data_IF_323661530838
#
_entry.id   IF_323661530838
#
_cell.length_a   1.000
_cell.length_b   1.000
_cell.length_c   1.000
_cell.angle_alpha   90.00
_cell.angle_beta   90.00
_cell.angle_gamma   90.00
#
_symmetry.space_group_name_H-M   'P 1'
#
loop_
_entity.id
_entity.type
_entity.pdbx_description
1 polymer ?
#
# COMPACT_ATOMS: atom_id res chain seq x y z
N UNK A 1 -0.48 -3.26 -21.54
CA UNK A 1 -1.22 -2.78 -19.99
C UNK A 1 0.23 -2.72 -18.65
N UNK A 2 -0.06 -1.60 -18.29
CA UNK A 2 1.63 -1.25 -17.23
C UNK A 2 1.20 -2.05 -15.99
N UNK A 3 2.55 -2.16 -15.61
CA UNK A 3 3.04 -3.79 -14.69
C UNK A 3 1.95 -3.43 -13.50
N UNK A 4 2.64 -2.12 -12.92
CA UNK A 4 2.26 -1.57 -11.45
C UNK A 4 1.25 -0.34 -11.26
N UNK A 5 0.48 -0.16 -10.12
CA UNK A 5 0.02 1.50 -9.75
C UNK A 5 0.50 1.22 -7.83
N UNK A 6 1.15 2.07 -8.05
CA UNK A 6 1.46 2.30 -6.11
C UNK A 6 0.34 3.23 -6.02
N UNK A 7 -0.54 2.87 -4.70
CA UNK A 7 -1.39 4.09 -4.10
C UNK A 7 -0.83 3.86 -2.92
N UNK A 8 -0.52 5.20 -2.53
CA UNK A 8 0.29 5.23 -1.47
C UNK A 8 0.75 6.91 -1.16
N UNK A 9 1.23 7.46 0.25
CA UNK A 9 1.60 9.12 0.58
C UNK A 9 3.02 8.63 -0.14
N UNK A 10 3.16 9.62 -1.54
CA UNK A 10 4.55 9.85 -1.85
C UNK A 10 4.72 11.00 -2.36
N UNK A 11 6.06 11.75 -1.74
CA UNK A 11 6.60 13.29 -1.12
C UNK A 11 6.93 13.73 -1.66
N UNK A 12 7.34 13.78 -3.78
CA UNK A 12 7.68 14.16 -4.32
C UNK A 12 7.92 16.15 -4.20
N UNK A 13 8.96 16.58 -3.46
CA UNK A 13 8.91 17.63 -3.31
C UNK A 13 7.97 18.51 -1.51
N UNK A 14 8.01 17.56 -0.55
CA UNK A 14 7.84 17.64 0.39
C UNK A 14 8.70 17.32 1.41
N UNK A 15 8.72 18.05 2.95
CA UNK A 15 10.01 17.89 3.71
C UNK A 15 9.19 16.66 4.77
N UNK A 16 8.85 15.54 3.64
CA UNK A 16 8.14 14.22 4.75
C UNK A 16 9.10 13.33 5.43
N UNK A 17 9.51 13.92 6.55
CA UNK A 17 10.36 12.66 7.34
C UNK A 17 9.73 11.34 7.54
N UNK A 18 7.98 11.25 7.15
CA UNK A 18 6.79 10.20 8.07
C UNK A 18 8.06 8.97 7.70
N UNK A 19 7.78 7.59 8.26
CA UNK A 19 8.36 6.46 8.02
C UNK A 19 7.65 6.02 6.68
N UNK A 20 6.51 5.98 7.24
CA UNK A 20 5.18 5.83 5.66
C UNK A 20 5.63 6.40 4.21
N UNK A 21 5.99 7.34 4.25
CA UNK A 21 6.32 8.14 3.16
C UNK A 21 7.67 7.75 2.41
N UNK A 22 9.03 7.92 3.26
CA UNK A 22 10.17 6.60 2.95
C UNK A 22 10.21 5.82 2.79
N UNK A 23 9.40 4.46 3.32
CA UNK A 23 8.68 3.93 2.68
C UNK A 23 7.96 3.43 1.26
N UNK A 24 7.34 3.84 1.08
CA UNK A 24 6.57 4.44 0.15
C UNK A 24 7.56 4.75 -1.07
N UNK A 25 8.24 5.73 -0.83
CA UNK A 25 9.68 6.21 -1.55
C UNK A 25 10.47 4.83 -1.95
N UNK A 26 10.97 4.11 -1.16
CA UNK A 26 11.84 3.36 -1.13
C UNK A 26 11.18 2.09 -2.39
N UNK A 27 9.87 1.50 -1.76
CA UNK A 27 8.75 0.77 -2.98
C UNK A 27 8.93 0.83 -4.01
N UNK A 28 8.43 2.54 -4.47
CA UNK A 28 8.18 3.02 -5.66
C UNK A 28 9.58 3.13 -6.41
N UNK A 29 10.97 3.18 -5.49
CA UNK A 29 12.09 3.49 -6.56
C UNK A 29 12.50 2.35 -6.96
N UNK A 30 12.71 1.20 -6.36
CA UNK A 30 13.09 -0.41 -6.57
C UNK A 30 11.90 -0.88 -7.25
N UNK A 31 10.84 -0.67 -7.13
CA UNK A 31 9.83 -1.02 -8.65
C UNK A 31 10.22 -0.60 -9.97
N UNK A 32 10.63 1.19 -10.39
CA UNK A 32 11.10 1.92 -11.03
C UNK A 32 12.28 1.03 -11.55
N UNK A 33 13.26 0.39 -10.73
CA UNK A 33 14.61 0.25 -10.86
C UNK A 33 14.11 -1.61 -11.92
N UNK A 34 13.23 -1.98 -11.39
CA UNK A 34 13.23 -3.50 -11.75
C UNK A 34 12.17 -3.34 -13.33
N UNK A 35 11.33 -2.50 -13.29
CA UNK A 35 10.58 -3.05 -14.38
C UNK A 35 10.56 -1.42 -15.32
N UNK A 36 11.23 -0.63 -14.91
CA UNK A 36 11.22 0.82 -15.45
C UNK A 36 9.82 1.67 -15.07
N UNK A 37 10.38 2.89 -15.46
CA UNK A 37 9.82 4.37 -14.91
C UNK A 37 8.10 4.20 -15.79
N UNK A 38 8.30 4.39 -17.17
CA UNK A 38 7.23 3.96 -17.58
C UNK A 38 6.37 2.70 -17.41
N UNK A 39 6.57 2.05 -16.38
CA UNK A 39 5.90 0.56 -16.29
C UNK A 39 4.91 0.82 -14.92
N UNK A 40 5.86 2.22 -14.27
CA UNK A 40 4.79 2.10 -12.90
C UNK A 40 4.21 3.88 -12.80
N UNK A 41 2.53 3.65 -12.32
CA UNK A 41 2.09 4.59 -12.03
C UNK A 41 1.71 5.03 -10.65
N UNK A 42 2.26 5.85 -10.00
CA UNK A 42 2.19 6.77 -8.68
C UNK A 42 1.08 7.27 -8.48
N UNK A 43 -0.18 6.71 -7.58
CA UNK A 43 -1.03 7.69 -7.08
C UNK A 43 -0.76 8.46 -5.60
N UNK A 44 -0.51 9.36 -6.08
CA UNK A 44 -0.27 10.12 -4.17
C UNK A 44 -1.43 10.30 -3.44
N UNK A 45 -1.64 9.60 -2.02
CA UNK A 45 -2.59 9.59 -1.00
C UNK A 45 -2.60 10.88 -0.40
N UNK A 46 -1.56 11.94 -0.51
CA UNK A 46 -1.08 12.71 0.52
C UNK A 46 -2.51 14.08 0.60
N UNK A 47 -2.76 14.52 1.45
CA UNK A 47 -3.89 15.16 1.89
C UNK A 47 -4.86 14.92 0.84
N UNK A 48 -5.25 13.39 0.40
CA UNK A 48 -6.47 12.88 -0.44
C UNK A 48 -8.06 13.33 0.17
N UNK A 49 -8.28 14.14 1.35
CA UNK A 49 -9.27 14.79 1.45
C UNK A 49 -9.48 16.16 1.56
N UNK A 50 -8.75 16.78 0.70
CA UNK A 50 -8.70 17.80 0.04
C UNK A 50 -9.29 18.15 -1.27
N UNK A 51 -8.91 16.71 -2.10
CA UNK A 51 -9.49 16.77 -3.65
C UNK A 51 -10.03 14.98 -3.62
N UNK A 52 -10.67 14.32 -2.47
CA UNK A 52 -11.34 13.50 -3.33
C UNK A 52 -11.74 12.76 -4.63
N UNK A 53 -12.13 13.63 -5.37
CA UNK A 53 -12.84 13.18 -6.51
C UNK A 53 -11.49 12.84 -7.59
N UNK A 54 -10.37 13.62 -7.79
CA UNK A 54 -8.96 13.53 -8.13
C UNK A 54 -8.74 12.44 -7.89
N UNK A 55 -8.38 11.90 -6.75
CA UNK A 55 -8.18 10.68 -5.97
C UNK A 55 -8.83 9.36 -6.65
N UNK A 56 -10.02 9.68 -6.10
CA UNK A 56 -10.80 8.84 -6.54
C UNK A 56 -10.94 8.11 -8.14
N UNK A 57 -10.76 9.57 -9.45
CA UNK A 57 -10.42 9.45 -10.68
C UNK A 57 -9.02 8.25 -10.92
N UNK A 58 -7.83 9.25 -10.31
CA UNK A 58 -6.36 8.56 -9.91
C UNK A 58 -6.66 6.58 -10.08
N UNK A 59 -7.16 6.47 -8.55
CA UNK A 59 -7.26 5.00 -8.25
C UNK A 59 -8.39 4.19 -9.51
N UNK A 60 -9.34 4.83 -9.86
CA UNK A 60 -9.84 3.94 -11.27
C UNK A 60 -9.04 3.90 -12.41
N UNK A 61 -8.26 4.79 -12.82
CA UNK A 61 -7.54 4.73 -13.69
C UNK A 61 -6.37 3.85 -13.68
N UNK A 62 -5.78 3.41 -12.59
CA UNK A 62 -4.68 2.59 -11.72
C UNK A 62 -5.22 1.27 -12.52
N UNK A 63 -6.51 1.38 -12.22
CA UNK A 63 -7.53 -0.43 -12.10
C UNK A 63 -7.63 -0.49 -13.31
N UNK A 64 -7.67 0.58 -14.27
CA UNK A 64 -7.92 0.14 -15.74
C UNK A 64 -6.73 0.22 -16.54
N UNK A 65 -5.76 0.27 -16.23
CA UNK A 65 -4.56 0.56 -16.85
C UNK A 65 -3.23 -0.33 -16.53
N UNK A 66 -3.37 -1.03 -14.95
CA UNK A 66 -2.34 -1.52 -14.56
C UNK A 66 -2.65 -3.07 -14.11
N UNK A 67 -2.27 -3.82 -14.51
CA UNK A 67 -1.95 -5.42 -13.79
C UNK A 67 -2.18 -5.97 -12.83
N UNK A 68 -1.24 -5.01 -11.76
CA UNK A 68 -1.30 -4.96 -10.32
C UNK A 68 -1.50 -3.86 -9.28
N UNK A 69 -1.87 -4.01 -8.30
CA UNK A 69 -2.32 -2.44 -7.32
C UNK A 69 -1.43 -2.82 -6.01
N UNK A 70 -0.91 -1.67 -5.74
CA UNK A 70 -0.01 -1.81 -4.46
C UNK A 70 -0.44 -0.94 -3.29
N UNK A 71 -1.35 -1.44 -2.45
CA UNK A 71 -2.18 -0.11 -1.42
C UNK A 71 -1.21 -0.15 -0.66
N UNK A 72 -0.34 1.53 -0.08
CA UNK A 72 0.42 1.77 1.44
C UNK A 72 -0.09 2.58 1.91
N UNK A 73 -1.73 2.74 2.40
CA UNK A 73 -2.57 4.06 3.05
C UNK A 73 -1.63 3.71 5.05
N UNK A 74 -1.84 5.19 5.39
CA UNK A 74 -1.78 4.71 6.80
C UNK A 74 -2.85 4.14 7.56
N UNK A 75 -2.92 4.38 8.96
CA UNK A 75 -3.99 3.99 9.32
C UNK A 75 -5.23 4.53 9.48
N UNK A 76 -5.64 6.08 9.11
CA UNK A 76 -6.75 6.53 8.60
C UNK A 76 -7.02 6.44 7.21
N UNK A 77 -6.30 5.92 6.38
CA UNK A 77 -6.55 5.94 4.99
C UNK A 77 -6.79 4.64 4.40
N UNK A 78 -6.55 3.51 5.55
CA UNK A 78 -6.73 1.50 4.93
C UNK A 78 -8.47 1.85 5.27
N UNK A 79 -9.21 2.61 6.14
CA UNK A 79 -10.79 2.46 6.07
C UNK A 79 -11.61 2.69 4.91
N UNK A 80 -10.68 3.30 3.70
CA UNK A 80 -11.39 3.81 3.03
C UNK A 80 -10.90 2.90 1.90
N UNK A 81 -9.53 3.17 1.70
CA UNK A 81 -8.74 2.18 0.44
C UNK A 81 -9.01 0.81 0.81
N UNK A 82 -9.30 0.49 1.96
CA UNK A 82 -9.70 -1.34 1.60
C UNK A 82 -11.12 -1.41 0.86
N UNK A 83 -11.77 -0.67 1.32
CA UNK A 83 -13.06 -0.92 0.96
C UNK A 83 -13.07 -0.37 -0.91
N UNK A 84 -12.68 0.55 -1.24
CA UNK A 84 -12.60 1.26 -2.73
C UNK A 84 -11.94 0.48 -3.05
N UNK A 85 -10.86 0.06 -3.21
CA UNK A 85 -9.82 -0.90 -3.83
C UNK A 85 -10.73 -2.37 -3.72
N UNK A 86 -11.08 -2.96 -3.06
CA UNK A 86 -11.66 -4.07 -2.81
C UNK A 86 -13.01 -4.08 -3.64
N UNK A 87 -14.02 -2.97 -3.68
CA UNK A 87 -14.88 -2.96 -4.66
C UNK A 87 -14.31 -2.77 -6.16
N UNK A 88 -13.43 -1.94 -6.39
CA UNK A 88 -12.88 -1.91 -7.73
C UNK A 88 -12.18 -3.20 -8.27
N UNK A 89 -11.60 -3.84 -7.19
CA UNK A 89 -11.25 -5.29 -7.50
C UNK A 89 -11.88 -6.21 -8.05
N UNK A 90 -13.26 -6.19 -7.68
CA UNK A 90 -14.37 -6.78 -7.62
C UNK A 90 -14.82 -6.45 -9.72
N UNK A 91 -14.49 -5.64 -9.73
CA UNK A 91 -14.82 -5.11 -11.41
C UNK A 91 -13.60 -5.71 -12.17
N UNK A 92 -12.59 -4.77 -11.84
CA UNK A 92 -11.28 -4.99 -12.90
C UNK A 92 -10.13 -6.02 -12.69
N UNK A 93 -10.87 -7.03 -11.43
CA UNK A 93 -10.12 -8.03 -11.93
C UNK A 93 -8.52 -8.25 -11.67
N UNK A 94 -7.98 -7.31 -10.66
CA UNK A 94 -6.32 -7.15 -10.67
C UNK A 94 -5.93 -7.55 -9.66
N UNK A 95 -4.42 -7.78 -9.63
CA UNK A 95 -3.34 -8.33 -8.81
C UNK A 95 -3.64 -7.05 -7.19
N UNK A 96 -4.64 -7.42 -6.00
CA UNK A 96 -4.46 -6.22 -5.19
C UNK A 96 -3.61 -7.07 -4.04
N UNK A 97 -2.57 -6.00 -3.93
CA UNK A 97 -1.57 -5.83 -2.86
C UNK A 97 -1.69 -4.92 -1.62
N UNK A 98 -1.06 -5.24 -0.18
CA UNK A 98 -1.56 -4.19 0.71
C UNK A 98 0.05 -4.18 1.22
N UNK A 99 0.92 -3.14 1.42
CA UNK A 99 1.58 -3.08 2.31
C UNK A 99 1.60 -2.42 3.46
N UNK A 100 1.28 -3.15 4.80
CA UNK A 100 1.50 -2.26 5.67
C UNK A 100 2.38 -1.77 6.24
N UNK A 101 2.23 -0.24 6.74
CA UNK A 101 3.70 0.17 7.04
C UNK A 101 3.39 0.53 9.08
N UNK A 102 4.13 -0.23 9.84
CA UNK A 102 4.23 -0.32 11.26
C UNK A 102 2.79 -1.26 12.06
N UNK A 103 2.52 -1.51 13.51
CA UNK A 103 2.02 -2.75 13.90
C UNK A 103 0.65 -2.40 13.95
N UNK A 104 0.03 -1.41 13.71
CA UNK A 104 -1.51 -1.08 14.19
C UNK A 104 -2.46 -1.95 14.21
N UNK A 105 -2.08 -2.62 12.73
CA UNK A 105 -3.50 -3.28 11.17
C UNK A 105 -3.87 -4.30 12.59
N UNK A 106 -3.81 -5.20 13.52
CA UNK A 106 -4.01 -5.83 14.08
C UNK A 106 -5.30 -5.47 15.52
N UNK A 107 -4.97 -4.56 15.97
CA UNK A 107 -6.00 -3.66 16.67
C UNK A 107 -6.78 -3.20 16.01
N UNK A 108 -6.72 -2.39 15.06
CA UNK A 108 -7.60 -2.01 14.16
C UNK A 108 -8.85 -2.79 13.63
N UNK A 109 -8.15 -4.12 13.29
CA UNK A 109 -9.30 -5.32 12.97
C UNK A 109 -9.66 -5.64 14.05
N UNK A 110 -9.51 -5.78 14.77
CA UNK A 110 -10.20 -6.09 16.19
C UNK A 110 -11.31 -5.37 16.69
N UNK A 111 -10.98 -4.06 16.71
CA UNK A 111 -11.99 -2.71 16.66
C UNK A 111 -12.70 -2.59 15.53
N UNK A 112 -12.42 -3.01 14.13
CA UNK A 112 -13.08 -2.01 12.76
C UNK A 112 -13.37 -3.91 12.43
N UNK A 113 -13.99 -4.26 12.85
CA UNK A 113 -14.33 -5.78 12.24
C UNK A 113 -14.88 -5.79 11.27
N UNK A 114 -15.29 -4.90 10.19
CA UNK A 114 -16.35 -4.70 9.00
C UNK A 114 -15.13 -4.67 7.83
N UNK A 115 -13.84 -4.51 8.28
CA UNK A 115 -12.63 -4.02 7.12
C UNK A 115 -11.79 -5.28 6.70
N UNK A 116 -12.59 -6.50 7.64
CA UNK A 116 -11.34 -7.63 7.44
C UNK A 116 -11.89 -8.81 5.98
N UNK A 117 -12.90 -8.28 6.08
CA UNK A 117 -13.70 -9.00 4.72
C UNK A 117 -13.01 -8.73 3.17
N UNK A 118 -12.52 -7.07 3.15
CA UNK A 118 -12.41 -6.66 2.63
C UNK A 118 -11.01 -6.83 2.00
N UNK A 119 -9.89 -7.22 3.29
CA UNK A 119 -8.45 -7.47 3.55
C UNK A 119 -8.54 -9.06 3.26
N UNK A 120 -9.71 -9.86 3.23
CA UNK A 120 -9.43 -11.20 2.78
C UNK A 120 -9.38 -11.54 1.25
N UNK A 121 -9.81 -10.47 0.61
CA UNK A 121 -10.03 -10.58 -0.64
C UNK A 121 -8.57 -9.98 -1.43
N UNK A 122 -7.91 -9.82 -0.60
CA UNK A 122 -6.53 -9.03 -1.31
C UNK A 122 -5.49 -10.12 -1.27
N UNK A 123 -4.76 -10.30 -2.52
CA UNK A 123 -3.87 -11.55 -3.29
C UNK A 123 -2.87 -11.34 -2.32
N UNK A 124 -2.63 -10.33 -1.53
CA UNK A 124 -1.48 -10.32 0.03
C UNK A 124 -1.61 -9.04 0.57
N UNK A 125 -1.32 -9.47 1.72
CA UNK A 125 -0.78 -8.31 2.62
C UNK A 125 0.66 -8.27 3.05
N UNK A 126 1.76 -7.87 3.12
CA UNK A 126 2.82 -7.74 3.41
C UNK A 126 3.08 -7.46 4.84
N UNK A 127 3.90 -7.49 6.22
CA UNK A 127 3.70 -7.27 7.30
C UNK A 127 5.43 -6.86 7.39
N UNK A 128 5.57 -5.90 8.39
CA UNK A 128 7.25 -6.00 9.19
C UNK A 128 7.63 -6.94 9.59
N UNK A 129 6.84 -7.24 10.81
CA UNK A 129 6.86 -7.92 11.79
C UNK A 129 6.44 -9.23 11.79
N UNK A 130 7.09 -10.43 12.45
CA UNK A 130 6.77 -11.60 12.51
C UNK A 130 5.59 -11.71 13.88
N UNK A 131 5.41 -10.60 14.52
CA UNK A 131 4.27 -10.10 15.76
C UNK A 131 3.33 -10.08 15.01
N UNK A 132 3.34 -8.92 14.09
CA UNK A 132 1.89 -8.60 13.37
C UNK A 132 1.46 -9.41 12.66
N UNK A 133 2.64 -10.39 11.91
CA UNK A 133 1.84 -11.80 11.24
C UNK A 133 1.11 -12.56 11.64
N UNK A 134 1.55 -12.89 13.06
CA UNK A 134 1.57 -13.82 13.89
C UNK A 134 -0.23 -13.73 14.47
N UNK A 135 -0.41 -12.19 14.81
CA UNK A 135 -1.51 -11.60 15.25
C UNK A 135 -2.51 -11.68 14.12
N UNK A 136 -2.26 -11.20 12.79
CA UNK A 136 -3.47 -11.36 11.77
C UNK A 136 -3.69 -12.85 11.40
N UNK A 137 -2.62 -13.56 11.53
CA UNK A 137 -3.28 -15.07 11.26
C UNK A 137 -4.28 -15.78 12.62
N UNK A 138 -3.87 -15.32 13.72
CA UNK A 138 -4.69 -15.48 14.86
C UNK A 138 -6.41 -14.67 14.45
N UNK A 139 -6.52 -13.59 13.82
CA UNK A 139 -7.24 -13.27 13.24
C UNK A 139 -8.10 -13.68 11.98
N UNK A 140 -7.77 -14.83 11.62
CA UNK A 140 -8.21 -15.63 10.44
C UNK A 140 -7.76 -14.91 9.19
N UNK A 141 -6.68 -13.75 8.90
CA UNK A 141 -6.39 -13.52 7.71
C UNK A 141 -5.34 -14.30 7.04
N UNK A 142 -5.69 -15.45 6.29
CA UNK A 142 -4.65 -16.45 5.39
C UNK A 142 -3.57 -16.08 4.52
N UNK A 143 -3.83 -14.53 3.71
CA UNK A 143 -3.08 -13.94 2.96
C UNK A 143 -2.20 -12.99 3.57
N UNK A 144 -1.51 -13.43 4.61
CA UNK A 144 -0.57 -12.15 5.08
C UNK A 144 0.64 -13.17 5.00
N UNK A 145 1.70 -11.99 4.70
CA UNK A 145 3.41 -12.04 4.24
C UNK A 145 4.42 -11.46 5.24
N UNK A 146 5.23 -11.93 5.56
CA UNK A 146 6.63 -10.79 6.00
C UNK A 146 7.39 -10.62 5.00
N UNK A 147 7.23 -9.06 4.94
CA UNK A 147 8.30 -8.80 4.04
C UNK A 147 9.39 -7.68 5.40
N UNK A 148 10.48 -7.83 5.55
CA UNK A 148 11.20 -7.09 6.07
C UNK A 148 11.58 -5.73 6.15
N UNK A 149 11.23 -4.42 6.86
CA UNK A 149 11.97 -3.48 6.34
C UNK A 149 13.07 -3.29 5.72
N UNK A 150 13.32 -3.10 4.60
CA UNK A 150 14.11 -3.15 3.46
C UNK A 150 14.66 -1.80 3.36
N UNK A 151 16.07 -1.31 4.04
CA UNK A 151 16.91 0.20 4.01
C UNK A 151 17.81 -0.13 2.70
N UNK A 152 18.18 0.78 1.75
CA UNK A 152 19.72 0.93 1.35
C UNK A 152 20.39 1.04 2.05
N UNK A 153 21.47 0.13 2.03
CA UNK A 153 22.74 0.62 2.83
C UNK A 153 23.50 1.64 2.43
N UNK A 154 23.29 2.01 1.32
CA UNK A 154 24.06 2.99 1.04
C UNK A 154 23.99 4.43 1.97
N UNK A 155 24.37 3.85 3.47
CA UNK A 155 24.86 5.14 4.35
C UNK A 155 26.46 4.92 4.07
N UNK A 156 26.87 5.85 3.73
CA UNK A 156 28.37 6.03 3.23
C UNK A 156 28.66 6.84 4.40
N UNK A 157 29.03 6.16 5.49
CA UNK A 157 30.04 6.89 6.44
C UNK A 157 30.88 8.04 5.87
N UNK A 158 30.81 9.47 6.02
CA UNK A 158 30.89 10.34 5.76
C UNK A 158 31.87 10.71 7.08
N UNK A 159 33.74 10.12 7.29
CA UNK A 159 34.55 10.39 8.13
C UNK A 159 34.85 12.10 8.21
#
# INVERSE_FOLDING_TARGET
MKKVAVVGVYGEGTEFTTGQAVKCKVVIDWLKKEYGTDEIIVVNTYKWNRNPIKMLYNTIKSFVVCKNIIIMPAQNGIKVFAVLTDILNRLFHRKLHYIVIGGWLAEMLSEKKHLKPHLMRFDSIQVETLALLNKLKVLGLTNVYYMPNCRDYNYKCEN
#
